data_IF_315051064030
#
_entry.id   IF_315051064030
#
_cell.length_a   1.000
_cell.length_b   1.000
_cell.length_c   1.000
_cell.angle_alpha   90.00
_cell.angle_beta   90.00
_cell.angle_gamma   90.00
#
_symmetry.space_group_name_H-M   'P 1'
#
loop_
_entity.id
_entity.type
_entity.pdbx_description
1 polymer ?
#
# COMPACT_ATOMS: atom_id res chain seq x y z
N UNK A 1 -18.53 -14.51 1.81
CA UNK A 1 -17.74 -13.55 2.62
C UNK A 1 -16.30 -14.16 1.77
N UNK A 2 -15.65 -13.43 1.95
CA UNK A 2 -13.38 -14.20 2.58
C UNK A 2 -14.01 -14.48 3.46
N UNK A 3 -13.01 -15.86 3.99
CA UNK A 3 -12.94 -16.51 4.90
C UNK A 3 -11.95 -15.18 5.57
N UNK A 4 -12.15 -15.08 7.19
CA UNK A 4 -11.22 -14.41 8.27
C UNK A 4 -9.45 -15.11 7.82
N UNK A 5 -8.67 -14.51 7.02
CA UNK A 5 -7.56 -14.92 7.44
C UNK A 5 -6.87 -15.00 9.20
N UNK A 6 -6.62 -16.21 9.68
CA UNK A 6 -5.84 -15.84 10.91
C UNK A 6 -4.60 -15.21 10.57
N UNK A 7 -4.09 -14.54 12.10
CA UNK A 7 -3.28 -13.62 12.39
C UNK A 7 -1.97 -14.62 11.72
N UNK A 8 -2.06 -15.89 12.37
CA UNK A 8 -0.78 -16.75 11.74
C UNK A 8 -0.37 -17.30 10.49
N UNK A 9 -1.98 -17.17 9.48
CA UNK A 9 -1.98 -17.72 8.21
C UNK A 9 -1.16 -16.03 7.29
N UNK A 10 -1.81 -15.21 7.92
CA UNK A 10 -1.30 -13.96 7.76
C UNK A 10 0.45 -14.12 7.40
N UNK A 11 0.84 -13.78 8.82
CA UNK A 11 1.86 -13.98 9.31
C UNK A 11 2.94 -15.08 8.19
N UNK A 12 2.81 -15.98 7.83
CA UNK A 12 3.18 -17.32 7.10
C UNK A 12 3.06 -16.70 5.93
N UNK A 13 1.96 -16.05 4.99
CA UNK A 13 2.07 -15.56 3.69
C UNK A 13 2.49 -14.53 3.31
N UNK A 14 2.81 -13.55 4.29
CA UNK A 14 3.31 -12.72 4.17
C UNK A 14 5.12 -12.96 4.10
N UNK A 15 5.75 -13.98 4.81
CA UNK A 15 7.20 -14.24 4.93
C UNK A 15 7.37 -13.56 5.91
N UNK A 16 6.89 -13.05 6.84
CA UNK A 16 7.59 -12.11 8.12
C UNK A 16 8.40 -13.32 9.18
N UNK A 17 7.81 -14.21 9.24
CA UNK A 17 8.25 -15.07 10.20
C UNK A 17 9.21 -15.91 10.05
N UNK A 18 9.78 -16.41 8.14
CA UNK A 18 10.75 -17.03 7.52
C UNK A 18 11.81 -16.06 7.45
N UNK A 19 12.09 -14.49 7.21
CA UNK A 19 12.62 -13.67 7.49
C UNK A 19 13.29 -13.98 8.97
N UNK A 20 12.44 -13.46 10.39
CA UNK A 20 12.68 -13.46 11.35
C UNK A 20 13.88 -14.92 11.43
N UNK A 21 13.54 -16.33 10.89
CA UNK A 21 14.61 -17.42 10.77
C UNK A 21 15.36 -17.06 10.15
N UNK A 22 15.37 -16.84 9.13
CA UNK A 22 16.21 -16.95 8.29
C UNK A 22 17.87 -15.66 9.15
N UNK A 23 17.13 -14.67 9.33
CA UNK A 23 18.05 -14.11 10.15
C UNK A 23 18.83 -14.56 11.74
N UNK A 24 18.15 -15.25 12.44
CA UNK A 24 18.16 -15.80 13.52
C UNK A 24 19.71 -16.89 12.90
N UNK A 25 19.25 -17.62 12.21
CA UNK A 25 20.44 -18.71 11.50
C UNK A 25 21.32 -18.02 10.90
N UNK A 26 21.72 -16.78 10.24
CA UNK A 26 22.55 -16.43 9.65
C UNK A 26 23.41 -15.58 10.90
N UNK A 27 22.63 -15.37 12.01
CA UNK A 27 23.74 -14.99 13.08
C UNK A 27 24.36 -15.88 13.63
N UNK A 28 23.64 -16.89 14.08
CA UNK A 28 24.00 -18.80 14.57
C UNK A 28 25.07 -18.83 13.78
N UNK A 29 25.19 -18.87 12.39
CA UNK A 29 25.93 -19.63 11.63
C UNK A 29 27.14 -18.72 11.69
N UNK A 30 26.85 -16.90 11.26
CA UNK A 30 28.30 -16.67 11.64
C UNK A 30 29.34 -15.99 12.45
N UNK A 31 28.32 -16.58 13.85
CA UNK A 31 29.21 -16.60 15.04
C UNK A 31 29.34 -15.05 15.97
N UNK A 32 28.47 -13.96 14.82
CA UNK A 32 28.11 -12.89 15.10
C UNK A 32 27.11 -12.58 16.02
N UNK A 33 26.93 -11.62 17.17
CA UNK A 33 25.56 -11.30 18.09
C UNK A 33 25.25 -10.51 16.82
N UNK A 34 23.88 -9.94 17.12
CA UNK A 34 23.27 -8.83 16.64
C UNK A 34 23.79 -7.90 18.01
N UNK A 35 24.51 -6.69 17.20
CA UNK A 35 24.58 -5.73 18.10
C UNK A 35 24.13 -3.83 17.00
N UNK A 36 23.09 -3.48 17.95
CA UNK A 36 22.52 -2.00 17.24
C UNK A 36 22.43 -1.04 18.17
N UNK A 37 22.71 -1.45 19.25
CA UNK A 37 22.02 -0.43 20.42
C UNK A 37 23.56 -0.86 21.56
N UNK A 38 23.69 -0.05 22.47
CA UNK A 38 24.44 -0.29 23.71
C UNK A 38 23.46 0.18 24.73
N UNK A 39 22.49 0.53 24.54
CA UNK A 39 21.52 0.58 25.39
C UNK A 39 20.65 -0.43 25.57
N UNK A 40 20.43 -0.98 26.61
CA UNK A 40 19.40 -2.95 27.19
C UNK A 40 18.92 -2.65 28.24
N UNK A 41 18.49 -4.13 27.67
CA UNK A 41 17.44 -4.28 29.93
C UNK A 41 18.36 -5.57 30.17
N UNK A 42 17.44 -5.57 31.37
CA UNK A 42 17.36 -6.79 32.15
C UNK A 42 17.40 -7.88 30.90
N UNK A 43 16.48 -8.05 30.18
CA UNK A 43 16.37 -9.21 29.07
C UNK A 43 17.52 -9.07 27.77
N UNK A 44 17.59 -8.05 27.64
CA UNK A 44 18.93 -8.15 27.03
C UNK A 44 18.91 -7.31 25.25
N UNK A 45 17.06 -6.85 25.17
CA UNK A 45 16.61 -6.55 24.40
C UNK A 45 17.55 -5.08 24.07
N UNK A 46 17.42 -4.34 22.91
CA UNK A 46 18.30 -3.66 22.48
C UNK A 46 17.34 -2.35 22.26
N UNK A 47 17.76 -1.04 22.85
CA UNK A 47 16.80 0.34 22.22
C UNK A 47 17.79 0.66 21.56
N UNK A 48 16.74 1.28 20.51
CA UNK A 48 16.77 2.30 19.03
C UNK A 48 15.70 3.44 19.42
N UNK A 49 15.78 4.36 17.97
CA UNK A 49 15.25 5.28 18.24
C UNK A 49 14.57 4.94 16.76
N UNK A 50 13.34 4.34 16.64
CA UNK A 50 12.39 4.66 15.22
C UNK A 50 11.49 5.69 14.82
N UNK A 51 12.23 6.13 13.62
CA UNK A 51 11.68 6.79 12.06
C UNK A 51 11.14 6.72 11.09
N UNK A 52 9.74 6.55 11.46
CA UNK A 52 8.91 5.91 10.01
C UNK A 52 8.80 7.17 8.66
N UNK A 53 8.88 6.70 7.74
CA UNK A 53 8.08 7.50 6.33
C UNK A 53 7.24 7.24 6.03
N UNK A 54 5.84 7.35 5.43
CA UNK A 54 4.86 7.21 4.91
C UNK A 54 5.05 6.86 3.36
N UNK A 55 4.32 6.01 3.02
CA UNK A 55 3.97 5.79 1.55
C UNK A 55 2.74 5.15 0.89
N UNK A 56 1.31 5.62 1.60
CA UNK A 56 0.60 4.99 1.34
C UNK A 56 0.31 3.39 1.54
N UNK A 57 0.04 2.98 0.81
CA UNK A 57 -0.84 1.39 1.01
C UNK A 57 0.64 0.64 1.35
N UNK A 58 1.50 0.94 1.39
CA UNK A 58 3.20 0.48 1.90
C UNK A 58 3.13 0.35 3.49
N UNK A 59 2.34 1.37 3.79
CA UNK A 59 2.30 1.52 5.58
C UNK A 59 1.96 0.02 5.94
N UNK A 60 1.44 -1.21 5.73
CA UNK A 60 1.36 -2.20 5.86
C UNK A 60 3.09 -3.26 6.55
N UNK A 61 4.14 -2.52 5.46
CA UNK A 61 5.05 -3.25 5.14
C UNK A 61 5.74 -2.70 6.41
N UNK A 62 5.84 -1.41 6.76
CA UNK A 62 6.22 -0.35 8.15
C UNK A 62 5.41 -1.60 9.41
N UNK A 63 4.54 -2.39 9.75
CA UNK A 63 4.27 -3.03 10.68
C UNK A 63 5.04 -4.39 10.39
N UNK A 64 5.18 -4.86 9.39
CA UNK A 64 6.19 -6.30 9.36
C UNK A 64 7.60 -5.87 9.69
N UNK A 65 8.21 -4.92 8.99
CA UNK A 65 9.45 -4.62 9.44
C UNK A 65 9.42 -4.38 10.91
N UNK A 66 8.21 -3.68 12.10
CA UNK A 66 8.42 -3.33 12.87
C UNK A 66 8.44 -4.99 13.85
N UNK A 67 7.88 -5.76 13.28
CA UNK A 67 7.33 -6.99 13.61
C UNK A 67 8.86 -7.58 13.80
N UNK A 68 9.50 -7.62 12.83
CA UNK A 68 10.83 -8.35 12.42
C UNK A 68 12.20 -7.69 13.38
N UNK A 69 11.97 -6.50 13.52
CA UNK A 69 13.28 -5.56 14.81
C UNK A 69 12.64 -6.07 15.84
N UNK A 70 11.28 -6.08 16.38
CA UNK A 70 10.75 -6.79 17.91
C UNK A 70 11.11 -8.17 17.89
N UNK A 71 10.79 -9.34 16.91
CA UNK A 71 11.38 -10.55 16.93
C UNK A 71 12.88 -10.96 17.08
N UNK A 72 13.58 -9.93 16.90
CA UNK A 72 14.82 -10.06 16.90
C UNK A 72 16.02 -9.18 18.60
N UNK A 73 14.47 -8.91 19.26
CA UNK A 73 15.41 -8.30 20.41
C UNK A 73 15.32 -6.82 20.32
N UNK A 74 14.82 -6.24 19.55
CA UNK A 74 15.16 -4.50 19.08
C UNK A 74 14.07 -4.21 19.81
N UNK A 75 13.73 -3.07 20.94
CA UNK A 75 12.82 -2.40 21.02
C UNK A 75 12.66 -0.71 20.79
N UNK A 76 12.03 0.03 21.35
CA UNK A 76 12.23 1.56 20.47
C UNK A 76 12.10 2.05 21.56
N UNK A 77 12.83 2.75 21.78
CA UNK A 77 13.39 4.48 22.68
C UNK A 77 12.12 5.12 22.59
N UNK A 78 12.51 6.15 21.58
CA UNK A 78 11.88 6.69 20.82
C UNK A 78 11.26 6.47 19.62
N UNK A 79 10.06 7.40 19.27
CA UNK A 79 9.50 6.80 18.01
C UNK A 79 8.77 8.50 17.25
N UNK A 80 9.05 8.25 15.62
CA UNK A 80 8.46 9.38 15.19
C UNK A 80 8.24 8.85 13.86
N UNK A 81 7.19 9.67 13.15
CA UNK A 81 6.94 9.55 11.99
C UNK A 81 5.68 10.14 11.14
N UNK A 82 6.02 10.10 9.68
CA UNK A 82 5.21 11.11 8.89
C UNK A 82 4.01 10.06 7.80
N UNK A 83 2.67 9.91 7.52
CA UNK A 83 1.83 9.79 6.88
C UNK A 83 1.64 8.06 7.50
N UNK A 84 1.53 6.95 6.73
CA UNK A 84 0.93 5.72 7.43
C UNK A 84 2.36 5.15 8.29
N UNK A 85 3.54 5.87 8.52
CA UNK A 85 4.61 5.84 9.48
C UNK A 85 3.95 6.56 10.69
N UNK A 86 3.58 7.67 10.86
CA UNK A 86 2.83 8.23 12.02
C UNK A 86 1.75 7.06 12.16
N UNK A 87 1.32 6.54 11.99
CA UNK A 87 -0.01 5.76 12.24
C UNK A 87 0.64 4.65 13.06
N UNK A 88 1.70 4.00 11.92
CA UNK A 88 2.44 2.75 12.78
C UNK A 88 2.86 3.35 14.08
N UNK A 89 3.62 4.12 14.30
CA UNK A 89 4.52 4.50 15.57
C UNK A 89 3.12 4.93 16.76
N UNK A 90 2.16 5.49 16.06
CA UNK A 90 1.04 5.76 17.36
C UNK A 90 0.54 4.59 18.20
N UNK A 91 0.42 3.49 16.55
CA UNK A 91 -0.19 1.91 17.36
C UNK A 91 0.58 1.34 18.16
N UNK A 92 2.23 1.44 17.58
CA UNK A 92 3.16 0.93 18.90
C UNK A 92 2.99 1.62 20.39
N UNK A 93 2.66 2.82 20.10
CA UNK A 93 2.82 3.82 21.44
C UNK A 93 1.91 3.59 22.24
N UNK A 94 0.91 2.59 21.75
CA UNK A 94 -0.40 2.67 21.96
C UNK A 94 -0.58 0.70 22.73
N UNK A 95 -0.25 0.07 21.89
CA UNK A 95 -0.26 -1.04 22.34
C UNK A 95 0.37 -1.87 23.49
N UNK A 96 1.22 -1.60 24.11
CA UNK A 96 1.76 -1.56 25.35
C UNK A 96 2.98 -0.96 25.59
N UNK A 97 3.85 -1.27 27.20
CA UNK A 97 5.00 -0.87 27.17
C UNK A 97 6.09 -0.79 26.63
N UNK A 98 7.11 0.00 26.73
CA UNK A 98 8.80 0.12 25.73
C UNK A 98 8.75 -1.13 25.94
N UNK A 99 9.22 -2.42 27.01
CA UNK A 99 9.49 -3.53 27.09
C UNK A 99 9.05 -4.43 26.11
N UNK A 100 7.92 -4.40 26.29
CA UNK A 100 7.34 -5.84 25.30
C UNK A 100 6.87 -5.43 23.87
N UNK A 101 7.02 -6.90 23.31
CA UNK A 101 6.78 -7.13 21.94
C UNK A 101 5.56 -6.64 21.60
N UNK A 102 5.01 -5.51 20.56
CA UNK A 102 3.57 -4.78 20.45
C UNK A 102 3.32 -5.25 18.55
N UNK A 103 4.08 -5.43 18.01
CA UNK A 103 4.03 -5.45 16.56
C UNK A 103 3.03 -6.78 16.63
N UNK A 104 3.14 -7.78 17.20
CA UNK A 104 2.24 -8.83 17.20
C UNK A 104 0.63 -8.38 17.53
N UNK A 105 0.91 -7.39 18.50
CA UNK A 105 -0.64 -7.31 18.57
C UNK A 105 -1.18 -6.01 18.08
N UNK A 106 -0.80 -5.56 17.06
CA UNK A 106 -0.60 -4.61 16.07
C UNK A 106 -1.28 -5.46 15.14
N UNK A 107 -0.32 -6.66 14.12
CA UNK A 107 -0.30 -7.36 13.35
C UNK A 107 -1.79 -8.21 13.82
N UNK A 108 -2.40 -8.48 14.35
CA UNK A 108 -3.64 -9.39 15.15
C UNK A 108 -5.00 -8.10 14.97
N UNK A 109 -4.57 -7.17 14.76
CA UNK A 109 -5.23 -6.13 14.93
C UNK A 109 -6.35 -5.62 13.19
N UNK A 110 -4.94 -5.47 12.79
CA UNK A 110 -4.59 -5.05 11.04
C UNK A 110 -5.65 -6.20 10.62
N UNK A 111 -4.90 -8.06 10.84
CA UNK A 111 -6.14 -8.84 9.70
C UNK A 111 -7.59 -8.69 10.13
N UNK A 112 -7.87 -7.94 11.21
CA UNK A 112 -9.19 -8.30 11.54
C UNK A 112 -9.90 -7.07 11.14
N UNK A 113 -9.18 -5.45 10.49
CA UNK A 113 -9.44 -4.78 9.88
C UNK A 113 -9.88 -4.60 8.37
N UNK A 114 -10.83 -4.16 7.79
CA UNK A 114 -11.48 -4.03 6.60
C UNK A 114 -11.00 -2.74 6.56
N UNK A 115 -9.47 -2.87 5.47
CA UNK A 115 -9.17 -1.48 5.10
C UNK A 115 -10.08 -0.93 4.12
N UNK A 116 -10.81 -1.41 3.66
CA UNK A 116 -11.54 -0.42 2.43
C UNK A 116 -12.95 0.24 3.71
N UNK A 117 -12.88 0.22 4.69
CA UNK A 117 -13.47 0.86 5.32
C UNK A 117 -13.54 2.59 5.90
N UNK A 118 -11.87 2.70 5.59
CA UNK A 118 -10.98 3.82 5.68
C UNK A 118 -11.21 4.81 4.52
N UNK A 119 -11.52 3.89 3.11
CA UNK A 119 -11.85 4.54 2.11
C UNK A 119 -13.03 5.33 1.99
N UNK A 120 -13.73 5.34 3.02
CA UNK A 120 -15.09 6.52 3.08
C UNK A 120 -15.41 7.28 3.31
N UNK A 121 -15.68 8.60 2.98
CA UNK A 121 -16.24 9.80 3.61
C UNK A 121 -17.54 9.55 3.83
N UNK A 122 -18.45 9.84 4.77
CA UNK A 122 -19.24 9.64 5.50
C UNK A 122 -20.91 9.41 4.28
N UNK A 123 -20.56 9.71 3.50
CA UNK A 123 -21.82 9.67 2.29
C UNK A 123 -21.68 8.32 1.36
N UNK A 124 -21.92 7.40 2.47
CA UNK A 124 -22.28 6.14 1.67
C UNK A 124 -23.56 5.62 0.07
N UNK A 125 -24.21 6.90 0.00
CA UNK A 125 -25.43 6.85 -1.24
C UNK A 125 -24.84 6.98 -2.20
N UNK A 126 -23.93 7.67 -2.65
CA UNK A 126 -23.96 8.08 -4.07
C UNK A 126 -23.15 6.74 -5.15
N UNK A 127 -23.57 5.99 -5.85
CA UNK A 127 -23.61 5.10 -6.59
C UNK A 127 -21.92 5.83 -7.09
N UNK A 128 -21.50 6.09 -7.57
CA UNK A 128 -20.23 6.37 -8.52
C UNK A 128 -18.80 5.45 -7.41
N UNK A 129 -18.65 6.08 -5.82
CA UNK A 129 -18.65 5.74 -4.91
C UNK A 129 -18.13 4.16 -4.84
N UNK A 130 -19.24 3.70 -5.00
CA UNK A 130 -19.51 2.05 -4.76
C UNK A 130 -19.08 1.68 -6.23
N UNK A 131 -19.45 1.94 -7.24
CA UNK A 131 -19.13 1.83 -8.02
C UNK A 131 -17.11 1.79 -8.37
N UNK A 132 -16.67 2.75 -8.12
CA UNK A 132 -14.97 3.02 -7.66
C UNK A 132 -14.54 1.86 -6.91
N UNK A 133 -15.34 1.33 -5.56
CA UNK A 133 -14.78 0.69 -4.69
C UNK A 133 -14.50 -0.60 -5.48
N UNK A 134 -15.58 -0.74 -6.28
CA UNK A 134 -15.84 -2.22 -6.57
C UNK A 134 -14.67 -2.80 -7.89
N UNK A 135 -14.46 -1.14 -8.36
CA UNK A 135 -13.32 -1.29 -9.72
C UNK A 135 -12.18 -2.02 -8.84
N UNK A 136 -11.60 -0.59 -7.39
CA UNK A 136 -10.71 -1.00 -7.11
C UNK A 136 -10.56 -2.18 -5.99
N UNK A 137 -11.34 -3.01 -5.67
CA UNK A 137 -11.61 -4.54 -4.72
C UNK A 137 -11.29 -5.49 -6.33
N UNK A 138 -11.68 -5.44 -7.01
CA UNK A 138 -11.67 -6.20 -8.36
C UNK A 138 -9.89 -6.02 -8.95
N UNK A 139 -9.65 -4.91 -8.89
CA UNK A 139 -8.27 -4.60 -9.37
C UNK A 139 -6.87 -5.62 -8.32
N UNK A 140 -7.59 -5.16 -7.04
CA UNK A 140 -6.87 -5.92 -5.98
C UNK A 140 -6.49 -7.09 -5.86
N UNK A 141 -7.93 -7.57 -6.05
CA UNK A 141 -8.16 -9.36 -5.82
C UNK A 141 -7.79 -10.42 -6.94
N UNK A 142 -7.44 -9.34 -8.45
CA UNK A 142 -7.94 -10.40 -9.68
C UNK A 142 -6.45 -10.14 -10.69
N UNK A 143 -5.33 -10.84 -10.11
CA UNK A 143 -4.21 -10.57 -11.33
C UNK A 143 -4.75 -10.41 -12.86
N UNK A 144 -5.61 -10.54 -13.29
CA UNK A 144 -6.71 -10.76 -14.93
C UNK A 144 -6.79 -9.39 -15.02
N UNK A 145 -7.89 -8.74 -13.93
CA UNK A 145 -8.39 -7.88 -14.27
C UNK A 145 -7.79 -6.48 -14.68
N UNK A 146 -6.31 -6.42 -14.15
CA UNK A 146 -4.96 -5.75 -13.81
C UNK A 146 -4.61 -5.40 -15.77
N UNK A 147 -4.11 -6.91 -16.10
CA UNK A 147 -3.91 -6.90 -17.48
C UNK A 147 -5.17 -6.61 -18.65
N UNK A 148 -6.78 -6.52 -18.45
CA UNK A 148 -7.47 -6.61 -18.88
C UNK A 148 -7.70 -5.03 -19.14
N UNK A 149 -7.76 -4.60 -17.84
CA UNK A 149 -7.72 -2.72 -17.83
C UNK A 149 -6.30 -1.90 -18.42
N UNK A 150 -5.61 -2.34 -18.38
CA UNK A 150 -4.18 -2.01 -18.93
C UNK A 150 -4.26 -2.20 -20.64
N UNK A 151 -5.01 -2.78 -21.06
CA UNK A 151 -4.79 -3.57 -22.25
C UNK A 151 -6.14 -2.32 -23.14
N UNK A 152 -7.28 -2.24 -22.09
CA UNK A 152 -8.09 -1.27 -22.53
C UNK A 152 -7.68 0.03 -22.97
N UNK A 153 -6.69 0.63 -21.77
CA UNK A 153 -6.50 1.59 -21.48
C UNK A 153 -5.31 2.05 -22.67
N UNK A 154 -4.58 0.93 -23.13
CA UNK A 154 -3.44 1.59 -23.75
C UNK A 154 -4.26 1.41 -25.39
N UNK A 155 -5.07 0.42 -25.67
CA UNK A 155 -6.46 0.59 -27.15
C UNK A 155 -6.87 1.98 -27.13
N UNK A 156 -7.46 2.73 -25.85
CA UNK A 156 -8.15 4.27 -26.00
C UNK A 156 -6.88 4.80 -26.41
N UNK A 157 -5.31 4.84 -26.25
CA UNK A 157 -4.45 6.30 -25.97
C UNK A 157 -4.21 5.68 -27.62
N UNK A 158 -4.29 4.17 -27.94
CA UNK A 158 -3.94 4.54 -29.21
C UNK A 158 -4.76 4.87 -30.56
N UNK A 159 -6.27 4.86 -30.32
CA UNK A 159 -6.63 5.37 -31.38
C UNK A 159 -7.35 6.97 -30.84
N UNK A 160 -6.88 7.53 -29.47
CA UNK A 160 -6.86 9.05 -29.71
C UNK A 160 -5.47 9.33 -30.26
N UNK A 161 -4.80 8.39 -30.91
CA UNK A 161 -3.66 9.14 -31.16
C UNK A 161 -3.80 8.85 -32.42
N UNK A 162 -4.40 8.29 -33.00
CA UNK A 162 -4.97 7.98 -34.56
C UNK A 162 -5.82 8.84 -35.05
N UNK A 163 -6.87 9.26 -33.95
CA UNK A 163 -7.58 10.12 -34.08
C UNK A 163 -7.19 11.77 -34.30
N UNK A 164 -6.06 11.90 -33.69
CA UNK A 164 -4.84 12.77 -33.65
C UNK A 164 -4.37 13.31 -34.77
N UNK A 165 -3.47 12.55 -35.38
CA UNK A 165 -3.19 12.12 -36.36
C UNK A 165 -4.09 12.63 -37.89
N UNK A 166 -4.91 11.68 -37.65
CA UNK A 166 -6.20 12.40 -38.63
C UNK A 166 -6.38 12.88 -38.46
N UNK A 167 -6.83 13.86 -37.61
CA UNK A 167 -7.24 15.34 -37.72
C UNK A 167 -5.88 16.20 -38.33
N UNK A 168 -4.75 15.83 -37.89
CA UNK A 168 -3.69 16.51 -38.00
C UNK A 168 -3.49 16.27 -39.64
N UNK A 169 -3.28 15.41 -40.46
CA UNK A 169 -3.60 15.30 -41.69
C UNK A 169 -4.42 16.14 -42.32
N UNK A 170 -6.12 15.78 -41.97
CA UNK A 170 -6.95 16.41 -42.89
C UNK A 170 -7.13 17.87 -42.38
N UNK A 171 -6.46 18.31 -41.72
CA UNK A 171 -6.20 19.99 -41.28
C UNK A 171 -4.84 20.24 -42.65
N UNK A 172 -3.93 19.35 -42.87
CA UNK A 172 -3.10 19.67 -43.33
C UNK A 172 -3.11 19.74 -44.75
N UNK A 173 -4.44 18.68 -45.24
CA UNK A 173 -4.84 18.87 -46.77
C UNK A 173 -6.04 19.85 -47.09
N UNK A 174 -6.90 19.95 -45.70
CA UNK A 174 -7.74 20.90 -46.15
C UNK A 174 -8.41 21.59 -44.92
N UNK A 175 -7.52 22.90 -44.70
CA UNK A 175 -7.42 23.70 -43.68
C UNK A 175 -8.12 24.34 -43.53
N UNK A 176 -9.77 24.22 -43.99
CA UNK A 176 -11.32 25.14 -43.65
C UNK A 176 -12.17 24.34 -43.06
N UNK A 177 -11.77 22.59 -43.08
CA UNK A 177 -12.41 21.61 -42.71
C UNK A 177 -12.23 21.56 -40.83
N UNK A 178 -11.07 21.43 -40.48
CA UNK A 178 -10.51 21.69 -39.13
C UNK A 178 -11.33 22.14 -38.13
N UNK A 179 -11.35 23.75 -38.74
CA UNK A 179 -12.87 24.36 -37.86
C UNK A 179 -13.82 23.85 -37.63
N UNK A 180 -14.86 23.19 -38.26
CA UNK A 180 -16.10 22.79 -37.91
C UNK A 180 -15.79 21.38 -37.28
N UNK A 181 -14.70 20.29 -37.39
CA UNK A 181 -14.47 19.49 -36.61
C UNK A 181 -14.47 19.83 -35.09
N UNK A 182 -13.41 20.73 -34.71
CA UNK A 182 -13.31 21.40 -33.72
C UNK A 182 -14.39 21.99 -32.77
N UNK A 183 -15.36 22.33 -33.85
CA UNK A 183 -16.66 23.08 -33.16
C UNK A 183 -17.67 22.12 -32.91
N UNK A 184 -17.79 20.95 -33.45
CA UNK A 184 -18.71 19.82 -33.24
C UNK A 184 -18.65 18.94 -32.20
N UNK A 185 -17.13 18.86 -31.69
CA UNK A 185 -16.23 17.79 -31.17
C UNK A 185 -16.89 18.73 -29.80
N UNK A 186 -16.59 19.88 -29.65
CA UNK A 186 -16.50 20.79 -28.49
C UNK A 186 -17.92 20.65 -27.92
N UNK A 187 -19.20 21.29 -28.68
CA UNK A 187 -20.30 20.91 -28.87
C UNK A 187 -20.85 19.47 -28.13
N UNK A 188 -20.11 18.40 -28.50
CA UNK A 188 -20.30 17.21 -27.89
C UNK A 188 -20.34 16.94 -26.29
N UNK A 189 -18.84 17.56 -26.47
CA UNK A 189 -18.20 17.66 -24.43
C UNK A 189 -19.50 18.05 -23.69
N UNK A 190 -19.78 19.47 -24.35
CA UNK A 190 -20.73 20.34 -23.83
C UNK A 190 -22.36 19.49 -22.94
N UNK A 191 -22.72 18.76 -23.78
CA UNK A 191 -23.88 18.02 -23.55
C UNK A 191 -23.84 16.99 -23.06
N UNK A 192 -22.65 16.20 -22.85
CA UNK A 192 -22.25 14.90 -21.73
C UNK A 192 -22.03 15.64 -20.00
#
# INVERSE_FOLDING_TARGET
MPSKISCSDFLQQSGADAIVEELRQHFVNSGKSLVVSDVKDAQGNQYVDLVQEGGGVLGIALVGYTYVLEKMGIRFFSMAGTSAGAINTMLLACAGNKEEEKSSKIVEHLVKLEMFSFVDGKSSNWKFTKWIKRIIQKMLLGNNVFKKISRIATVTVLLLLLLSVSCFVINFIWPGVAKWIGLGAGLLLISL
#
